data_IF_631637897778
#
_entry.id   IF_631637897778
#
_cell.length_a   1.000
_cell.length_b   1.000
_cell.length_c   1.000
_cell.angle_alpha   90.00
_cell.angle_beta   90.00
_cell.angle_gamma   90.00
#
_symmetry.space_group_name_H-M   'P 1'
#
loop_
_entity.id
_entity.type
_entity.pdbx_description
1 polymer ?
#
# COMPACT_ATOMS: atom_id res chain seq x y z
N UNK A 1 -18.63 29.03 14.98
CA UNK A 1 -17.82 27.73 15.40
C UNK A 1 -17.60 26.73 15.83
N UNK A 2 -17.33 25.54 15.15
CA UNK A 2 -17.87 24.23 15.95
C UNK A 2 -16.07 24.17 16.56
N UNK A 3 -16.54 23.92 17.61
CA UNK A 3 -15.50 23.22 18.51
C UNK A 3 -15.16 21.93 18.29
N UNK A 4 -14.22 21.62 18.02
CA UNK A 4 -13.80 19.54 17.48
C UNK A 4 -12.77 19.45 18.54
N UNK A 5 -13.06 18.20 19.40
CA UNK A 5 -11.87 17.48 19.88
C UNK A 5 -11.85 16.47 19.64
N UNK A 6 -10.46 15.91 19.35
CA UNK A 6 -9.82 15.08 18.69
C UNK A 6 -8.75 14.41 19.80
N UNK A 7 -8.77 13.28 20.35
CA UNK A 7 -7.97 12.32 21.02
C UNK A 7 -7.66 10.61 20.17
N UNK A 8 -5.99 10.85 20.37
CA UNK A 8 -5.94 9.55 19.67
C UNK A 8 -4.77 9.02 20.31
N UNK A 9 -4.59 7.34 19.99
CA UNK A 9 -4.13 6.57 20.67
C UNK A 9 -2.77 6.32 19.18
N UNK A 10 -1.47 5.66 20.10
CA UNK A 10 -0.31 5.40 19.49
C UNK A 10 0.14 4.53 19.92
N UNK A 11 0.35 3.09 19.11
CA UNK A 11 1.04 2.03 19.34
C UNK A 11 2.00 1.72 18.94
N UNK A 12 3.19 1.81 19.82
CA UNK A 12 4.32 1.37 19.43
C UNK A 12 4.97 -0.42 19.44
N UNK A 13 5.33 -0.73 18.22
CA UNK A 13 6.13 -2.38 18.00
C UNK A 13 7.41 -2.23 18.09
N UNK A 14 7.84 -2.87 18.82
CA UNK A 14 9.29 -2.91 18.47
C UNK A 14 9.82 -3.35 17.26
N UNK A 15 9.80 -4.57 16.98
CA UNK A 15 9.63 -5.19 15.71
C UNK A 15 8.10 -6.12 15.01
N UNK A 16 8.65 -6.48 14.00
CA UNK A 16 7.76 -7.20 13.00
C UNK A 16 6.77 -8.33 13.80
N UNK A 17 7.66 -9.11 14.59
CA UNK A 17 7.31 -10.19 15.14
C UNK A 17 5.48 -9.85 16.17
N UNK A 18 5.71 -8.72 16.55
CA UNK A 18 4.48 -8.43 17.77
C UNK A 18 3.51 -7.52 17.30
N UNK A 19 3.29 -7.43 15.92
CA UNK A 19 2.29 -7.31 14.56
C UNK A 19 1.47 -8.29 14.97
N UNK A 20 0.25 -8.05 14.97
CA UNK A 20 -1.04 -8.86 14.19
C UNK A 20 -0.86 -10.10 13.27
N UNK A 21 -0.87 -11.07 13.09
CA UNK A 21 -0.68 -12.22 12.03
C UNK A 21 -0.85 -11.24 11.01
N UNK A 22 -2.13 -10.80 10.49
CA UNK A 22 -2.57 -10.41 9.19
C UNK A 22 -2.18 -9.19 9.12
N UNK A 23 -1.35 -8.13 9.92
CA UNK A 23 -0.29 -6.77 9.43
C UNK A 23 0.86 -7.84 9.06
N UNK A 24 1.43 -8.52 9.67
CA UNK A 24 2.66 -9.52 9.12
C UNK A 24 2.27 -10.05 7.34
N UNK A 25 1.28 -10.29 7.62
CA UNK A 25 0.92 -10.62 6.13
C UNK A 25 1.14 -9.60 5.09
N UNK A 26 0.04 -8.70 5.28
CA UNK A 26 0.32 -7.01 4.23
C UNK A 26 1.28 -6.66 4.07
N UNK A 27 2.66 -6.77 5.29
CA UNK A 27 3.98 -6.44 4.94
C UNK A 27 4.11 -6.82 4.24
N UNK A 28 4.28 -8.34 4.35
CA UNK A 28 5.29 -9.14 3.47
C UNK A 28 4.89 -9.07 2.22
N UNK A 29 3.36 -8.92 2.04
CA UNK A 29 2.87 -8.83 0.42
C UNK A 29 3.18 -7.61 -0.23
N UNK A 30 3.40 -6.61 0.83
CA UNK A 30 3.66 -5.40 0.22
C UNK A 30 5.30 -5.34 -0.13
N UNK A 31 6.17 -5.66 0.52
CA UNK A 31 7.58 -5.88 0.16
C UNK A 31 7.84 -7.07 -1.09
N UNK A 32 6.75 -7.62 -0.92
CA UNK A 32 7.12 -9.16 -2.53
C UNK A 32 6.69 -8.38 -3.23
N UNK A 33 5.83 -7.53 -3.38
CA UNK A 33 4.98 -6.46 -4.50
C UNK A 33 5.94 -5.57 -5.28
N UNK A 34 7.30 -5.02 -3.77
CA UNK A 34 8.24 -3.99 -4.09
C UNK A 34 8.82 -4.46 -5.41
N UNK A 35 9.51 -5.55 -5.16
CA UNK A 35 10.54 -6.53 -5.95
C UNK A 35 10.13 -6.04 -7.80
N UNK A 36 9.27 -6.45 -7.71
CA UNK A 36 8.61 -5.83 -9.52
C UNK A 36 8.14 -4.40 -9.32
N UNK A 37 8.54 -3.55 -8.65
CA UNK A 37 8.22 -2.08 -9.15
C UNK A 37 8.91 -1.66 -10.38
N UNK A 38 8.51 -1.08 -11.80
CA UNK A 38 9.46 -0.36 -12.76
C UNK A 38 9.50 1.31 -11.95
N UNK A 39 10.80 1.15 -11.36
CA UNK A 39 11.46 2.70 -11.06
C UNK A 39 12.93 2.74 -11.60
N UNK A 40 12.98 2.54 -12.94
CA UNK A 40 14.04 3.26 -13.17
C UNK A 40 14.69 4.53 -13.28
N UNK A 41 14.13 5.29 -12.42
CA UNK A 41 14.68 6.69 -12.74
C UNK A 41 15.28 7.15 -11.84
N UNK A 42 13.97 7.10 -10.28
CA UNK A 42 15.17 7.46 -8.83
C UNK A 42 15.30 6.29 -8.61
N UNK A 43 15.05 5.12 -8.93
CA UNK A 43 15.56 3.45 -8.28
C UNK A 43 15.05 3.01 -6.94
N UNK A 44 14.36 3.74 -6.57
CA UNK A 44 13.40 3.96 -4.93
C UNK A 44 11.83 3.29 -5.55
N UNK A 45 12.07 1.78 -4.80
CA UNK A 45 11.34 0.81 -5.34
C UNK A 45 9.97 1.01 -4.15
N UNK A 46 8.99 1.02 -4.49
CA UNK A 46 8.12 0.82 -3.21
C UNK A 46 6.81 0.06 -3.77
N UNK A 47 6.70 -0.74 -2.69
CA UNK A 47 5.48 -1.63 -2.95
C UNK A 47 4.04 -2.01 -1.73
N UNK A 48 2.68 -2.33 -1.72
CA UNK A 48 1.79 -1.54 -1.30
C UNK A 48 1.02 -2.92 -1.09
N UNK A 49 -0.02 -3.25 -0.40
CA UNK A 49 -0.95 -4.09 -0.18
C UNK A 49 -1.78 -3.80 1.14
N UNK A 50 -2.92 -4.00 0.73
CA UNK A 50 -3.97 -3.78 0.52
C UNK A 50 -5.28 -5.11 1.07
N UNK A 51 -6.01 -4.98 2.52
CA UNK A 51 -6.82 -5.74 2.65
C UNK A 51 -8.55 -5.69 2.30
N UNK A 52 -8.83 -6.12 1.60
CA UNK A 52 -10.51 -5.41 1.22
C UNK A 52 -11.54 -6.23 2.32
N UNK A 53 -12.65 -6.16 1.98
CA UNK A 53 -13.47 -6.20 3.68
C UNK A 53 -14.11 -8.09 3.04
N UNK A 54 -14.14 -8.36 2.06
CA UNK A 54 -14.03 -9.89 2.00
C UNK A 54 -12.68 -10.80 1.81
N UNK A 55 -11.78 -10.22 2.72
CA UNK A 55 -10.22 -10.56 3.28
C UNK A 55 -9.50 -11.25 2.05
N UNK A 56 -9.87 -10.48 0.99
CA UNK A 56 -8.95 -10.87 -0.19
C UNK A 56 -7.67 -9.87 -0.20
N UNK A 57 -6.72 -9.90 -0.52
CA UNK A 57 -5.14 -8.48 -0.08
C UNK A 57 -4.99 -8.44 -1.99
N UNK A 58 -5.11 -7.13 -2.09
CA UNK A 58 -4.40 -6.77 -2.98
C UNK A 58 -3.21 -5.98 -3.40
N UNK A 59 -2.36 -6.06 -4.29
CA UNK A 59 -0.81 -5.99 -4.05
C UNK A 59 -0.86 -4.41 -5.54
N UNK A 60 0.21 -3.82 -4.97
CA UNK A 60 0.58 -2.60 -6.12
C UNK A 60 1.96 -2.22 -6.15
N UNK A 61 2.84 -1.66 -6.70
CA UNK A 61 4.22 -1.50 -6.76
C UNK A 61 4.39 -0.56 -7.80
N UNK A 62 5.23 0.63 -7.50
CA UNK A 62 5.37 2.52 -8.29
C UNK A 62 6.05 1.55 -9.52
N UNK A 63 5.35 2.85 -10.34
CA UNK A 63 5.46 2.67 -12.38
C UNK A 63 5.79 3.85 -12.52
N UNK A 64 6.89 4.21 -12.68
CA UNK A 64 7.48 5.30 -13.23
C UNK A 64 7.58 5.43 -14.47
N UNK A 65 7.33 6.85 -15.02
CA UNK A 65 7.69 7.04 -16.64
C UNK A 65 8.77 8.26 -16.58
N UNK A 66 9.11 8.27 -17.61
CA UNK A 66 10.20 9.74 -18.35
C UNK A 66 9.32 10.82 -17.98
N UNK A 67 8.38 10.79 -18.60
CA UNK A 67 7.60 12.20 -17.79
C UNK A 67 7.38 11.55 -16.58
N UNK A 68 8.06 12.66 -15.71
CA UNK A 68 8.00 12.20 -14.11
C UNK A 68 6.12 12.63 -13.58
N UNK A 69 5.37 13.87 -14.17
CA UNK A 69 3.96 13.69 -13.51
C UNK A 69 3.15 12.39 -13.70
N UNK A 70 3.40 11.61 -14.86
CA UNK A 70 2.68 10.27 -15.53
C UNK A 70 2.81 9.02 -14.25
N UNK A 71 3.84 9.11 -13.46
CA UNK A 71 4.29 8.25 -12.60
C UNK A 71 3.25 7.84 -11.84
N UNK A 72 3.37 6.41 -11.19
CA UNK A 72 1.88 6.31 -10.31
C UNK A 72 2.75 5.80 -9.31
N UNK A 73 2.10 5.66 -7.89
CA UNK A 73 2.90 5.13 -6.85
C UNK A 73 2.22 4.29 -6.23
N UNK A 74 3.02 2.84 -5.47
CA UNK A 74 2.17 1.93 -5.75
C UNK A 74 0.69 1.65 -4.86
N UNK A 75 0.35 2.61 -3.98
CA UNK A 75 -0.90 2.91 -3.70
C UNK A 75 -1.60 2.78 -4.59
N UNK A 76 -1.23 3.92 -5.54
CA UNK A 76 -2.52 4.07 -6.08
C UNK A 76 -3.10 3.09 -7.37
N UNK A 77 -1.97 2.20 -7.83
CA UNK A 77 -1.56 1.08 -8.59
C UNK A 77 -2.77 0.10 -7.85
N UNK A 78 -2.54 -0.13 -6.68
CA UNK A 78 -3.25 -1.26 -6.01
C UNK A 78 -4.58 -0.86 -5.62
N UNK A 79 -4.95 0.22 -5.46
CA UNK A 79 -6.12 0.66 -5.56
C UNK A 79 -6.80 0.43 -7.09
N UNK A 80 -6.29 0.55 -8.43
CA UNK A 80 -6.42 1.19 -9.39
C UNK A 80 -6.97 -1.24 -9.73
N UNK A 81 -5.78 -1.65 -9.31
CA UNK A 81 -6.41 -2.77 -9.68
C UNK A 81 -7.47 -3.25 -9.14
N UNK A 82 -7.97 -2.94 -7.92
CA UNK A 82 -8.66 -3.10 -7.41
C UNK A 82 -10.77 -3.07 -8.18
N UNK A 83 -10.30 -1.88 -8.76
CA UNK A 83 -10.85 -1.18 -9.52
C UNK A 83 -11.54 -1.52 -11.06
N UNK A 84 -10.53 -2.18 -11.39
CA UNK A 84 -10.10 -2.87 -12.85
C UNK A 84 -10.49 -4.42 -12.63
N UNK A 85 -10.24 -4.72 -11.79
CA UNK A 85 -9.91 -6.63 -12.07
C UNK A 85 -11.29 -6.76 -11.25
N UNK A 86 -12.23 -5.91 -10.14
CA UNK A 86 -13.13 -6.34 -9.41
C UNK A 86 -14.09 -4.39 -9.27
N UNK A 87 -14.63 -4.05 -10.36
CA UNK A 87 -15.13 -3.33 -10.33
C UNK A 87 -16.78 -3.40 -9.62
N UNK A 88 -17.58 -3.61 -8.84
CA UNK A 88 -18.35 -3.99 -8.22
C UNK A 88 -18.33 -4.76 -7.20
N UNK A 89 -17.13 -5.02 -6.43
CA UNK A 89 -16.83 -5.37 -5.25
C UNK A 89 -16.42 -4.40 -4.20
#
# INVERSE_FOLDING_TARGET
>A
MKKIELKTQITIFDNIEELPNLVKGLMKKAVEAKQNAYAPYSKFKVGAAMLLEDGSMITGNNQENAAYPSGMCAERVAIWKVSSDFPHK
#
